data_IF_599156871499
#
_entry.id   IF_599156871499
#
_cell.length_a   1.000
_cell.length_b   1.000
_cell.length_c   1.000
_cell.angle_alpha   90.00
_cell.angle_beta   90.00
_cell.angle_gamma   90.00
#
_symmetry.space_group_name_H-M   'P 1'
#
loop_
_entity.id
_entity.type
_entity.pdbx_description
1 polymer ?
#
# COMPACT_ATOMS: atom_id res chain seq x y z
N UNK A 1 -45.19 8.41 1.47
CA UNK A 1 -43.75 7.96 0.99
C UNK A 1 -42.97 8.88 0.41
N UNK A 2 -42.32 9.36 1.19
CA UNK A 2 -41.25 10.27 0.67
C UNK A 2 -40.02 9.09 -0.32
N UNK A 3 -39.67 10.02 -1.18
CA UNK A 3 -38.43 8.51 -2.41
C UNK A 3 -37.61 9.74 -2.01
N UNK A 4 -37.07 9.56 -1.11
CA UNK A 4 -35.27 10.21 -0.95
C UNK A 4 -34.67 9.49 -1.77
N UNK A 5 -34.33 10.68 -3.17
CA UNK A 5 -33.36 10.65 -3.86
C UNK A 5 -32.05 10.56 -3.19
N UNK A 6 -31.81 8.69 -3.03
CA UNK A 6 -30.37 8.57 -2.63
C UNK A 6 -29.89 9.48 -3.79
N UNK A 7 -28.84 10.47 -3.73
CA UNK A 7 -27.72 10.91 -4.44
C UNK A 7 -26.63 9.70 -4.04
N UNK A 8 -26.04 9.20 -5.07
CA UNK A 8 -25.14 8.42 -4.40
C UNK A 8 -24.09 9.33 -4.04
N UNK A 9 -23.15 9.36 -3.14
CA UNK A 9 -22.09 9.50 -1.96
C UNK A 9 -20.87 9.92 -3.63
N UNK A 10 -20.50 9.26 -4.51
CA UNK A 10 -19.90 9.42 -5.20
C UNK A 10 -19.91 10.38 -6.28
N UNK A 11 -20.97 11.05 -6.58
CA UNK A 11 -21.38 11.89 -7.44
C UNK A 11 -21.68 13.76 -6.96
N UNK A 12 -21.59 13.42 -5.34
CA UNK A 12 -21.10 15.03 -4.72
C UNK A 12 -19.76 15.43 -4.32
N UNK A 13 -18.68 14.56 -4.56
CA UNK A 13 -17.11 14.32 -4.32
C UNK A 13 -16.72 15.06 -6.05
N UNK A 14 -17.40 14.61 -7.05
CA UNK A 14 -17.10 15.06 -8.07
C UNK A 14 -16.72 16.48 -8.44
N UNK A 15 -17.80 17.69 -7.83
CA UNK A 15 -17.83 19.01 -8.27
C UNK A 15 -17.20 20.19 -7.08
N UNK A 16 -16.40 19.30 -6.54
CA UNK A 16 -15.63 20.37 -5.11
C UNK A 16 -14.81 21.60 -5.75
N UNK A 17 -13.95 21.45 -6.65
CA UNK A 17 -12.46 22.09 -7.44
C UNK A 17 -12.69 23.41 -7.53
N UNK A 18 -14.11 23.86 -7.94
CA UNK A 18 -14.41 25.44 -8.11
C UNK A 18 -14.31 26.15 -6.55
N UNK A 19 -13.92 25.58 -6.03
CA UNK A 19 -14.23 26.48 -4.18
C UNK A 19 -12.78 26.72 -3.39
N UNK A 20 -11.90 25.75 -4.03
CA UNK A 20 -10.42 25.76 -3.36
C UNK A 20 -9.76 26.83 -3.39
N UNK A 21 -9.30 27.29 -2.28
CA UNK A 21 -8.91 28.65 -2.20
C UNK A 21 -7.77 29.00 -3.41
N UNK A 22 -7.34 30.50 -3.53
CA UNK A 22 -6.17 30.56 -4.53
C UNK A 22 -5.01 30.28 -3.76
N UNK A 23 -4.64 30.67 -2.79
CA UNK A 23 -3.50 30.20 -1.66
C UNK A 23 -3.29 28.66 -2.47
N UNK A 24 -4.15 27.74 -2.17
CA UNK A 24 -3.65 26.27 -2.27
C UNK A 24 -3.30 25.73 -3.93
N UNK A 25 -4.51 26.71 -4.56
CA UNK A 25 -4.28 26.37 -6.27
C UNK A 25 -2.71 26.80 -6.17
N UNK A 26 -2.42 27.94 -6.09
CA UNK A 26 -0.87 28.46 -6.07
C UNK A 26 0.25 27.85 -5.28
N UNK A 27 -0.40 26.99 -4.38
CA UNK A 27 0.70 25.71 -3.92
C UNK A 27 0.74 24.72 -4.82
N UNK A 28 0.08 24.34 -5.25
CA UNK A 28 0.01 23.06 -5.95
C UNK A 28 0.21 23.51 -7.32
N UNK A 29 0.26 24.66 -7.82
CA UNK A 29 0.98 24.72 -9.42
C UNK A 29 1.81 25.36 -9.26
N UNK A 30 2.71 25.50 -7.88
CA UNK A 30 4.09 25.35 -7.83
C UNK A 30 4.41 23.91 -7.21
N UNK A 31 3.65 23.29 -7.02
CA UNK A 31 4.28 22.07 -6.63
C UNK A 31 5.61 21.39 -7.43
N UNK A 32 6.91 21.02 -6.85
CA UNK A 32 7.70 20.79 -7.63
C UNK A 32 7.34 19.39 -8.35
N UNK A 33 8.04 18.99 -9.36
CA UNK A 33 8.10 18.01 -10.37
C UNK A 33 8.05 16.50 -9.68
N UNK A 34 7.67 15.34 -9.44
CA UNK A 34 7.74 14.32 -8.55
C UNK A 34 9.71 14.43 -8.73
N UNK A 35 10.33 13.81 -7.59
CA UNK A 35 11.58 14.00 -7.19
C UNK A 35 11.95 13.01 -8.41
N UNK A 36 13.51 13.18 -8.99
CA UNK A 36 14.25 12.23 -9.67
C UNK A 36 14.05 11.21 -8.91
N UNK A 37 14.58 10.70 -7.46
CA UNK A 37 15.22 9.66 -6.83
C UNK A 37 13.84 8.81 -6.52
N UNK A 38 12.26 9.27 -6.22
CA UNK A 38 11.25 8.76 -6.69
C UNK A 38 10.83 8.50 -7.91
N UNK A 39 11.16 9.16 -9.08
CA UNK A 39 10.90 8.16 -10.33
C UNK A 39 12.11 7.59 -10.74
N UNK A 40 13.22 7.13 -9.83
CA UNK A 40 13.61 6.26 -10.30
C UNK A 40 13.50 4.91 -9.50
N UNK A 41 13.14 5.11 -8.00
CA UNK A 41 12.12 3.77 -7.66
C UNK A 41 11.02 3.73 -8.29
N UNK A 42 10.01 4.42 -8.68
CA UNK A 42 9.15 3.70 -9.67
C UNK A 42 9.14 3.07 -10.34
N UNK A 43 10.53 3.50 -11.76
CA UNK A 43 10.92 2.97 -12.75
C UNK A 43 11.79 1.26 -12.55
N UNK A 44 12.59 1.63 -11.23
CA UNK A 44 12.99 0.78 -10.81
C UNK A 44 11.79 -0.70 -10.60
N UNK A 45 11.26 -0.58 -9.83
CA UNK A 45 10.04 -1.51 -9.41
C UNK A 45 9.00 -1.88 -11.02
N UNK A 46 9.12 -1.05 -11.54
CA UNK A 46 8.25 -1.54 -13.04
C UNK A 46 9.58 -2.32 -14.16
N UNK A 47 10.44 -2.00 -13.72
CA UNK A 47 11.30 -2.94 -14.25
C UNK A 47 11.62 -4.17 -13.94
N UNK A 48 11.09 -4.16 -12.41
CA UNK A 48 11.31 -5.45 -11.71
C UNK A 48 9.91 -6.27 -12.16
N UNK A 49 9.10 -5.76 -11.98
CA UNK A 49 7.94 -5.96 -12.89
C UNK A 49 7.85 -6.61 -13.75
N UNK A 50 8.67 -6.00 -14.86
CA UNK A 50 8.90 -6.50 -16.11
C UNK A 50 9.71 -7.80 -16.39
N UNK A 51 10.84 -7.60 -15.75
CA UNK A 51 11.97 -9.20 -15.40
C UNK A 51 11.68 -10.32 -14.70
N UNK A 52 10.67 -10.32 -13.58
CA UNK A 52 10.11 -11.25 -13.04
C UNK A 52 8.76 -11.12 -12.99
N UNK A 53 7.96 -10.94 -14.34
CA UNK A 53 6.80 -11.23 -14.32
C UNK A 53 5.90 -12.80 -13.38
N UNK A 54 6.80 -13.61 -13.55
CA UNK A 54 6.47 -14.97 -12.27
C UNK A 54 7.51 -14.48 -11.16
N UNK A 55 7.43 -13.95 -10.27
CA UNK A 55 8.07 -14.08 -9.04
C UNK A 55 8.44 -15.37 -8.08
N UNK A 56 7.74 -16.32 -8.28
CA UNK A 56 8.18 -17.76 -7.92
C UNK A 56 9.88 -17.95 -8.87
N UNK A 57 10.01 -17.62 -9.69
CA UNK A 57 11.04 -18.30 -10.64
C UNK A 57 12.76 -16.90 -9.95
N UNK A 58 12.41 -16.31 -8.82
CA UNK A 58 13.28 -15.36 -8.66
C UNK A 58 13.96 -16.02 -7.14
N UNK A 59 15.30 -16.57 -7.90
CA UNK A 59 16.40 -17.08 -6.95
C UNK A 59 16.49 -15.77 -5.77
N UNK A 60 16.00 -15.81 -4.59
CA UNK A 60 16.50 -14.81 -3.70
C UNK A 60 17.72 -14.39 -3.38
N UNK A 61 18.81 -15.57 -2.92
CA UNK A 61 20.15 -15.60 -2.73
C UNK A 61 20.64 -14.88 -4.04
N UNK A 62 20.18 -15.10 -4.94
CA UNK A 62 21.09 -14.41 -6.61
C UNK A 62 20.60 -13.07 -6.26
N UNK A 63 19.13 -12.71 -6.33
CA UNK A 63 18.91 -11.46 -6.26
C UNK A 63 19.46 -10.47 -5.19
N UNK A 64 19.82 -10.87 -3.91
CA UNK A 64 20.19 -10.15 -2.85
C UNK A 64 21.71 -9.52 -3.09
N UNK A 65 22.39 -10.87 -3.54
CA UNK A 65 24.03 -10.67 -4.22
C UNK A 65 24.30 -9.89 -5.14
N UNK A 66 23.34 -9.50 -6.57
CA UNK A 66 23.63 -9.20 -7.55
C UNK A 66 23.08 -7.41 -7.83
N UNK A 67 21.90 -7.60 -7.02
CA UNK A 67 20.72 -6.34 -7.15
C UNK A 67 20.54 -6.09 -5.47
N UNK A 68 20.33 -6.48 -4.73
CA UNK A 68 19.87 -5.58 -3.36
C UNK A 68 20.41 -5.04 -3.04
N UNK A 69 21.59 -4.32 -3.05
CA UNK A 69 22.21 -3.20 -2.42
C UNK A 69 21.49 -1.84 -3.10
N UNK A 70 21.73 -2.20 -4.56
CA UNK A 70 20.99 -1.28 -5.63
C UNK A 70 19.84 -0.92 -5.31
N UNK A 71 18.49 -1.51 -4.84
CA UNK A 71 17.30 -2.18 -4.08
C UNK A 71 17.40 -1.11 -3.15
N UNK A 72 17.94 -1.36 -2.49
CA UNK A 72 18.05 -0.64 -1.25
C UNK A 72 18.41 1.01 -1.09
N UNK A 73 19.34 1.04 -2.02
CA UNK A 73 20.01 2.91 -2.08
C UNK A 73 19.19 3.24 -2.93
N UNK A 74 18.19 3.16 -3.57
CA UNK A 74 17.27 3.75 -5.02
C UNK A 74 15.79 3.95 -3.66
N UNK A 75 15.40 2.81 -2.98
CA UNK A 75 14.50 3.31 -1.97
C UNK A 75 15.27 3.91 -1.23
N UNK A 76 16.02 4.05 -1.02
CA UNK A 76 16.41 5.27 0.53
C UNK A 76 16.43 6.75 0.27
N UNK A 77 16.64 6.71 -1.35
CA UNK A 77 16.99 7.78 -2.13
C UNK A 77 15.86 8.62 -2.18
N UNK A 78 15.04 7.57 -2.60
CA UNK A 78 13.45 8.15 -2.74
C UNK A 78 12.63 8.40 -1.30
N UNK A 79 13.24 7.90 -0.15
CA UNK A 79 12.68 8.91 0.93
C UNK A 79 13.46 9.66 1.45
N UNK A 80 14.53 10.27 0.80
CA UNK A 80 15.49 11.56 0.81
C UNK A 80 16.33 11.37 1.46
N UNK A 81 17.06 10.16 1.95
CA UNK A 81 18.27 9.68 2.35
C UNK A 81 19.69 9.55 1.43
N UNK A 82 20.61 10.95 1.47
CA UNK A 82 21.64 10.33 0.61
C UNK A 82 22.43 9.80 0.53
N UNK A 83 22.55 8.50 1.69
CA UNK A 83 23.07 7.50 1.53
C UNK A 83 22.59 6.04 2.35
N UNK A 84 23.18 5.01 3.11
CA UNK A 84 22.03 4.33 3.46
C UNK A 84 21.27 4.38 4.77
N UNK A 85 20.33 3.54 4.50
CA UNK A 85 19.08 3.35 5.29
C UNK A 85 18.48 1.98 5.75
N UNK A 86 17.99 2.11 6.54
CA UNK A 86 17.64 0.75 7.69
C UNK A 86 16.34 0.98 8.15
N UNK A 87 15.46 -0.39 8.31
CA UNK A 87 14.47 0.05 8.90
C UNK A 87 13.96 0.58 10.69
N UNK A 88 13.56 1.60 10.85
CA UNK A 88 13.85 1.73 12.39
C UNK A 88 13.31 0.72 13.23
N UNK A 89 14.54 0.87 14.14
CA UNK A 89 13.87 -0.48 15.36
C UNK A 89 12.80 0.26 16.71
N UNK A 90 12.91 1.88 16.77
CA UNK A 90 12.61 2.24 17.39
C UNK A 90 10.74 3.03 16.81
N UNK A 91 10.97 3.83 17.29
CA UNK A 91 9.87 5.44 17.11
C UNK A 91 10.90 6.76 16.94
N UNK A 92 12.19 6.27 16.43
CA UNK A 92 12.76 8.08 15.82
C UNK A 92 12.51 8.84 15.67
N UNK A 93 12.54 10.08 15.89
CA UNK A 93 11.98 11.43 15.28
C UNK A 93 12.56 11.65 13.80
N UNK A 94 13.69 11.45 13.98
CA UNK A 94 14.69 10.83 12.52
C UNK A 94 13.65 9.80 11.44
N UNK A 95 12.94 9.34 11.47
CA UNK A 95 12.51 8.33 11.26
C UNK A 95 11.61 8.56 9.69
N UNK A 96 11.85 8.52 8.49
CA UNK A 96 10.96 9.03 7.34
C UNK A 96 10.43 7.50 6.71
N UNK A 97 9.14 7.21 6.64
CA UNK A 97 8.34 5.99 6.05
C UNK A 97 8.77 5.04 6.98
N UNK A 98 9.04 4.34 8.34
CA UNK A 98 9.65 3.80 9.23
C UNK A 98 11.20 3.59 9.05
N UNK A 99 11.76 4.21 8.32
CA UNK A 99 13.22 3.86 8.03
C UNK A 99 14.44 5.18 8.51
N UNK A 100 15.20 5.04 9.01
CA UNK A 100 16.41 6.14 9.50
C UNK A 100 17.70 5.92 8.81
N UNK A 101 18.44 6.91 9.11
CA UNK A 101 19.51 6.88 8.19
C UNK A 101 20.58 5.97 8.53
N UNK A 102 21.25 5.01 7.85
CA UNK A 102 22.69 4.25 7.99
C UNK A 102 23.92 5.24 8.01
N UNK A 103 25.01 5.69 9.01
CA UNK A 103 26.14 6.27 8.58
C UNK A 103 27.13 5.35 7.76
N UNK A 104 27.68 5.40 6.81
CA UNK A 104 28.57 5.26 5.83
C UNK A 104 29.58 4.19 6.16
N UNK A 105 30.47 4.16 7.68
CA UNK A 105 31.13 3.81 8.61
C UNK A 105 30.17 2.29 9.27
N UNK A 106 29.29 2.79 9.81
CA UNK A 106 28.03 2.08 10.28
C UNK A 106 27.64 0.94 9.06
N UNK A 107 27.35 1.60 7.80
CA UNK A 107 26.92 0.37 6.86
C UNK A 107 27.87 -0.58 6.11
N UNK A 108 29.29 0.22 6.33
CA UNK A 108 30.06 -0.91 5.79
C UNK A 108 30.81 -1.71 7.05
N UNK A 109 30.81 -1.49 8.55
CA UNK A 109 30.90 -2.09 9.45
C UNK A 109 29.70 -3.79 9.78
N UNK A 110 28.82 -3.40 8.78
CA UNK A 110 27.75 -4.43 9.14
C UNK A 110 28.31 -5.38 8.44
N UNK A 111 28.34 -6.30 9.22
CA UNK A 111 28.78 -7.60 9.07
C UNK A 111 27.57 -8.95 8.91
N UNK A 112 27.20 -9.19 8.06
CA UNK A 112 25.97 -10.11 7.42
C UNK A 112 25.71 -10.73 5.78
N UNK A 113 24.78 -11.66 5.72
CA UNK A 113 24.97 -12.38 4.79
C UNK A 113 25.34 -10.92 3.53
N UNK A 114 24.13 -10.25 3.45
CA UNK A 114 24.12 -9.22 2.43
C UNK A 114 24.47 -7.74 3.12
N UNK A 115 25.70 -7.34 4.26
CA UNK A 115 25.65 -6.83 4.65
C UNK A 115 24.51 -5.94 5.51
N UNK A 116 24.60 -4.03 4.71
CA UNK A 116 23.98 -3.30 5.29
C UNK A 116 22.64 -3.49 5.11
N UNK A 117 22.25 -4.05 3.88
CA UNK A 117 21.00 -4.21 3.42
C UNK A 117 20.58 -5.34 3.05
N UNK A 118 20.70 -6.01 4.58
CA UNK A 118 20.36 -7.34 4.65
C UNK A 118 18.52 -7.78 5.37
N UNK A 119 18.21 -6.59 5.88
CA UNK A 119 16.84 -6.23 6.23
C UNK A 119 15.88 -6.21 4.79
N UNK A 120 16.56 -6.08 3.63
CA UNK A 120 15.32 -6.54 2.59
C UNK A 120 15.26 -7.92 2.49
N UNK A 121 16.45 -9.21 2.67
CA UNK A 121 15.97 -10.35 2.44
C UNK A 121 14.75 -10.62 3.08
N UNK A 122 14.37 -9.90 4.26
CA UNK A 122 13.42 -10.43 4.76
C UNK A 122 11.58 -9.38 4.52
N UNK A 123 12.17 -8.87 3.64
CA UNK A 123 11.19 -7.99 3.01
C UNK A 123 11.32 -8.43 1.93
N UNK A 124 11.31 -10.05 1.01
CA UNK A 124 11.76 -9.54 0.12
C UNK A 124 10.18 -10.25 -0.80
N UNK A 125 9.51 -11.46 0.16
CA UNK A 125 8.22 -11.26 -0.12
C UNK A 125 7.37 -10.87 0.99
N UNK A 126 6.69 -10.24 1.40
CA UNK A 126 6.54 -9.41 2.60
C UNK A 126 4.60 -8.69 2.04
N UNK A 127 3.63 -9.31 2.89
CA UNK A 127 2.84 -8.77 2.59
C UNK A 127 1.76 -7.95 3.71
N UNK A 128 1.39 -7.16 4.04
CA UNK A 128 0.46 -6.77 4.41
C UNK A 128 -1.29 -6.77 5.03
N UNK A 129 -1.66 -7.96 5.90
CA UNK A 129 -3.44 -7.75 5.56
C UNK A 129 -3.89 -6.77 6.84
N UNK A 130 -5.25 -6.73 6.84
CA UNK A 130 -5.81 -5.77 7.55
C UNK A 130 -5.88 -6.73 8.76
N UNK A 131 -5.89 -6.37 9.82
CA UNK A 131 -6.39 -7.04 11.16
C UNK A 131 -7.10 -7.01 11.93
N UNK A 132 -7.98 -7.95 12.60
CA UNK A 132 -9.55 -7.14 13.55
C UNK A 132 -9.19 -5.86 14.28
N UNK A 133 -7.39 -6.29 15.01
CA UNK A 133 -7.67 -4.75 16.19
C UNK A 133 -6.33 -4.24 15.48
N UNK A 134 -6.12 -2.92 16.60
CA UNK A 134 -5.12 -2.07 16.24
C UNK A 134 -3.82 -2.28 17.15
N UNK A 135 -3.51 -3.86 16.57
CA UNK A 135 -2.18 -4.57 16.78
C UNK A 135 -2.09 -5.72 16.35
N UNK A 136 -0.60 -6.17 15.84
CA UNK A 136 0.11 -7.41 15.37
C UNK A 136 0.09 -8.28 16.05
N UNK A 137 -0.21 -9.41 16.73
CA UNK A 137 0.25 -10.69 17.61
C UNK A 137 2.29 -10.77 16.84
N UNK A 138 2.79 -11.48 17.05
CA UNK A 138 4.32 -11.99 17.56
C UNK A 138 4.23 -13.15 16.62
N UNK A 139 5.00 -13.09 15.80
CA UNK A 139 5.82 -11.70 15.38
C UNK A 139 5.75 -11.02 14.25
N UNK A 140 5.00 -10.81 13.84
CA UNK A 140 3.73 -9.68 12.98
C UNK A 140 4.26 -8.21 13.47
N UNK A 141 4.68 -7.35 12.60
CA UNK A 141 4.89 -6.02 12.49
C UNK A 141 3.94 -5.24 12.24
N UNK A 142 2.97 -4.23 13.02
CA UNK A 142 1.97 -3.13 13.20
C UNK A 142 2.63 -2.23 12.10
N UNK A 143 2.30 -1.95 10.47
CA UNK A 143 2.59 -1.19 9.56
C UNK A 143 1.51 -0.36 9.85
N UNK A 144 1.82 1.37 9.79
CA UNK A 144 0.54 1.94 9.79
C UNK A 144 0.84 3.07 8.66
N UNK A 145 0.09 3.54 8.03
CA UNK A 145 0.32 4.94 6.47
C UNK A 145 -1.32 5.29 6.74
N UNK A 146 -0.82 6.52 7.40
CA UNK A 146 -1.83 7.87 7.88
C UNK A 146 -1.82 8.41 6.22
N UNK A 147 -2.86 8.49 5.73
CA UNK A 147 -3.05 9.71 5.10
C UNK A 147 -4.12 10.93 5.27
N UNK A 148 -4.07 11.72 5.38
CA UNK A 148 -4.39 13.25 5.87
C UNK A 148 -5.44 13.36 4.17
N UNK A 149 -6.84 13.08 4.25
CA UNK A 149 -7.57 13.13 3.18
C UNK A 149 -7.97 14.58 3.09
N UNK A 150 -8.65 14.71 2.06
CA UNK A 150 -9.32 16.16 2.14
C UNK A 150 -10.07 17.07 3.31
N UNK A 151 -9.03 18.57 3.78
CA UNK A 151 -9.73 18.70 4.91
C UNK A 151 -11.45 19.57 4.81
N UNK A 152 -11.68 19.56 3.07
CA UNK A 152 -12.73 20.70 2.93
C UNK A 152 -13.78 19.56 2.42
N UNK A 153 -14.61 19.95 2.77
CA UNK A 153 -16.02 18.53 2.23
C UNK A 153 -15.54 17.43 1.95
N UNK A 154 -14.82 16.65 2.87
CA UNK A 154 -14.47 15.40 3.40
C UNK A 154 -15.48 14.69 2.79
N UNK A 155 -15.56 13.91 2.02
CA UNK A 155 -17.05 12.89 1.52
C UNK A 155 -16.46 11.21 2.11
N UNK A 156 -15.52 11.30 2.71
CA UNK A 156 -14.94 9.93 2.95
C UNK A 156 -16.35 9.75 3.48
N UNK A 157 -16.32 8.15 3.30
CA UNK A 157 -17.43 7.12 3.61
C UNK A 157 -16.61 5.02 4.10
N UNK A 158 -17.61 5.05 4.97
CA UNK A 158 -17.30 3.32 4.93
C UNK A 158 -18.21 2.71 5.53
N UNK A 159 -18.59 1.55 5.22
CA UNK A 159 -19.52 0.90 5.62
C UNK A 159 -19.18 -0.80 5.88
N UNK A 160 -19.70 -1.67 6.97
CA UNK A 160 -19.43 -3.03 6.99
C UNK A 160 -18.64 -3.09 7.63
N UNK A 161 -17.54 -4.30 7.88
CA UNK A 161 -16.09 -4.48 7.99
C UNK A 161 -15.09 -3.93 7.65
N UNK A 162 -14.23 -2.66 8.36
CA UNK A 162 -13.23 -2.26 8.02
C UNK A 162 -11.74 -2.58 8.39
N UNK A 163 -11.60 -3.86 9.54
CA UNK A 163 -10.71 -4.09 10.47
C UNK A 163 -10.10 -3.00 10.74
N UNK A 164 -9.21 -2.92 11.48
CA UNK A 164 -8.02 -1.68 12.52
C UNK A 164 -8.29 -0.15 11.69
N UNK A 165 -8.79 -0.07 10.24
CA UNK A 165 -8.76 0.98 9.40
C UNK A 165 -9.57 1.97 10.73
N UNK A 166 -8.97 3.08 10.53
CA UNK A 166 -9.35 4.39 11.25
C UNK A 166 -9.86 5.31 9.85
N UNK A 167 -11.51 4.89 9.61
CA UNK A 167 -11.95 5.46 8.83
C UNK A 167 -12.31 6.98 9.67
N UNK A 168 -11.72 8.41 9.34
CA UNK A 168 -13.06 9.10 9.79
C UNK A 168 -12.69 10.63 9.11
N UNK A 169 -12.11 11.71 9.39
CA UNK A 169 -12.07 13.00 8.06
C UNK A 169 -10.79 12.76 7.37
N UNK A 170 -9.69 11.66 8.35
CA UNK A 170 -8.18 11.10 8.11
C UNK A 170 -8.86 9.63 7.40
N UNK A 171 -7.68 8.93 6.91
CA UNK A 171 -7.54 7.49 7.22
C UNK A 171 -5.80 6.75 7.44
N UNK A 172 -6.26 6.33 8.21
CA UNK A 172 -5.23 5.40 9.07
C UNK A 172 -5.14 3.77 8.41
N UNK A 173 -4.51 3.41 7.33
CA UNK A 173 -4.21 2.12 7.07
C UNK A 173 -3.65 1.31 8.17
N UNK A 174 -4.30 0.52 8.94
CA UNK A 174 -2.94 -0.45 9.01
C UNK A 174 -3.05 -2.00 9.27
N UNK A 175 -1.77 -2.55 8.95
CA UNK A 175 -1.04 -4.10 8.33
C UNK A 175 -0.90 -4.73 9.13
N UNK A 176 -0.84 -5.85 9.36
CA UNK A 176 0.33 -6.93 9.80
C UNK A 176 1.03 -7.44 9.02
N UNK A 177 2.17 -6.64 9.19
CA UNK A 177 3.56 -7.45 8.20
C UNK A 177 3.71 -8.82 8.24
N UNK A 178 3.76 -9.51 7.70
CA UNK A 178 4.07 -10.56 7.13
C UNK A 178 5.25 -11.31 7.05
N UNK A 179 5.82 -12.32 7.97
CA UNK A 179 7.13 -13.06 7.53
C UNK A 179 6.68 -13.46 6.03
N UNK A 180 8.12 -14.11 5.35
CA UNK A 180 8.19 -14.46 4.34
C UNK A 180 7.21 -15.76 3.89
N UNK A 181 7.30 -17.19 4.69
CA UNK A 181 6.32 -17.98 4.66
C UNK A 181 5.03 -17.79 4.84
N UNK A 182 4.63 -16.67 5.85
CA UNK A 182 2.68 -16.56 5.57
C UNK A 182 2.65 -15.51 4.70
N UNK A 183 3.58 -14.63 3.88
CA UNK A 183 2.97 -13.79 2.54
C UNK A 183 2.90 -15.08 1.30
N UNK A 184 4.07 -15.83 1.16
CA UNK A 184 3.75 -17.16 0.09
C UNK A 184 2.42 -17.88 0.44
N UNK A 185 1.56 -17.79 1.67
CA UNK A 185 0.61 -19.02 1.75
C UNK A 185 -0.77 -17.74 0.64
N UNK A 186 -0.83 -16.45 0.24
CA UNK A 186 -1.27 -16.13 -0.41
C UNK A 186 -1.41 -16.34 -1.71
N UNK A 187 -2.49 -17.03 -2.55
CA UNK A 187 -2.59 -16.99 -3.51
C UNK A 187 -3.92 -16.91 -4.56
N UNK A 188 -4.61 -16.92 -5.68
CA UNK A 188 -5.84 -16.75 -6.17
C UNK A 188 -6.46 -18.02 -5.58
N UNK A 189 -7.51 -17.19 -5.59
CA UNK A 189 -8.69 -18.10 -4.85
C UNK A 189 -9.11 -19.12 -6.27
N UNK A 190 -9.31 -20.10 -5.78
CA UNK A 190 -9.28 -21.51 -6.51
C UNK A 190 -10.97 -21.60 -7.77
N UNK A 191 -12.12 -19.90 -7.24
CA UNK A 191 -13.11 -19.70 -7.57
C UNK A 191 -12.81 -18.74 -9.16
N UNK A 192 -13.25 -18.72 -10.39
CA UNK A 192 -13.00 -17.77 -11.28
C UNK A 192 -14.35 -16.47 -11.24
N UNK A 193 -13.61 -15.24 -11.50
CA UNK A 193 -14.29 -14.11 -11.71
C UNK A 193 -14.05 -13.16 -10.82
N UNK A 194 -14.38 -11.76 -11.53
CA UNK A 194 -14.42 -10.53 -10.47
C UNK A 194 -14.34 -10.50 -8.92
N UNK A 195 -15.54 -11.00 -8.48
CA UNK A 195 -16.04 -11.40 -7.09
C UNK A 195 -15.09 -12.33 -6.19
N UNK A 196 -14.18 -12.84 -6.80
CA UNK A 196 -13.15 -13.93 -6.01
C UNK A 196 -11.88 -13.02 -6.18
N UNK A 197 -11.36 -11.82 -6.60
CA UNK A 197 -10.54 -11.06 -6.54
C UNK A 197 -10.16 -10.55 -5.30
N UNK A 198 -9.10 -10.38 -4.97
CA UNK A 198 -8.49 -9.87 -3.70
C UNK A 198 -7.16 -9.04 -3.62
N UNK A 199 -6.86 -8.30 -2.73
CA UNK A 199 -5.69 -7.79 -2.56
C UNK A 199 -5.08 -7.55 -1.17
N UNK A 200 -3.56 -7.51 -1.12
CA UNK A 200 -3.33 -7.19 0.26
C UNK A 200 -1.93 -6.16 0.02
N UNK A 201 -1.73 -5.31 1.19
CA UNK A 201 -0.90 -4.27 1.09
C UNK A 201 0.29 -4.65 0.65
N UNK A 202 1.24 -4.36 -0.72
CA UNK A 202 2.87 -4.63 -0.88
C UNK A 202 3.32 -3.96 0.14
N UNK A 203 4.91 -5.18 0.65
CA UNK A 203 5.61 -4.48 1.75
C UNK A 203 7.13 -5.26 1.70
N UNK A 204 6.76 -5.65 0.04
CA UNK A 204 8.21 -6.52 0.36
C UNK A 204 9.08 -5.80 -1.58
N UNK A 205 9.87 -6.36 -2.08
CA UNK A 205 10.30 -6.47 -3.12
C UNK A 205 9.29 -6.56 -4.26
N UNK A 206 8.80 -8.20 -4.08
CA UNK A 206 7.89 -8.92 -4.60
C UNK A 206 6.71 -8.98 -4.42
N UNK A 207 5.74 -8.77 -5.30
CA UNK A 207 4.77 -9.84 -4.88
C UNK A 207 4.17 -11.06 -5.02
N UNK A 208 3.44 -11.48 -4.01
CA UNK A 208 3.60 -13.37 -4.05
C UNK A 208 3.30 -14.18 -5.41
N UNK A 209 3.59 -15.08 -5.66
CA UNK A 209 3.48 -15.69 -6.83
C UNK A 209 1.99 -15.67 -7.14
N UNK A 210 1.70 -15.58 -8.58
CA UNK A 210 0.24 -15.51 -9.30
C UNK A 210 -0.48 -14.19 -8.28
N UNK A 211 0.36 -13.00 -8.07
CA UNK A 211 -0.45 -11.97 -8.34
C UNK A 211 0.12 -11.07 -8.75
N UNK A 212 -0.18 -10.38 -9.64
CA UNK A 212 0.10 -8.33 -10.24
C UNK A 212 0.06 -7.60 -8.77
N UNK A 213 1.23 -6.40 -9.29
CA UNK A 213 1.51 -5.42 -8.34
C UNK A 213 0.84 -4.43 -9.05
N UNK A 214 0.35 -3.65 -8.12
CA UNK A 214 -0.67 -2.50 -8.65
C UNK A 214 -0.44 -1.08 -7.72
N UNK A 215 -0.02 -0.11 -8.60
CA UNK A 215 0.23 1.14 -7.93
C UNK A 215 -1.22 2.42 -7.94
N UNK A 216 -0.77 2.65 -6.33
CA UNK A 216 -2.21 3.47 -6.73
C UNK A 216 -0.93 5.19 -5.86
N UNK A 217 -1.22 6.00 -7.07
CA UNK A 217 -0.73 7.47 -6.57
C UNK A 217 -1.81 8.01 -5.79
N UNK A 218 -1.67 8.58 -4.74
CA UNK A 218 -2.75 9.10 -3.73
C UNK A 218 -1.97 10.72 -3.59
N UNK A 219 -2.79 11.83 -4.26
CA UNK A 219 -2.29 13.09 -4.10
C UNK A 219 -3.62 13.53 -2.92
N UNK A 220 -2.71 13.21 -1.69
CA UNK A 220 -3.21 14.03 -0.46
C UNK A 220 -3.59 15.29 -0.01
N UNK A 221 -4.47 15.90 0.84
CA UNK A 221 -4.33 17.59 1.20
C UNK A 221 -2.88 17.69 1.26
N UNK A 222 -3.08 19.10 0.51
CA UNK A 222 -2.12 19.98 -0.19
C UNK A 222 -2.07 21.04 0.76
N UNK A 223 -2.72 21.63 1.64
CA UNK A 223 -2.33 22.20 2.40
C UNK A 223 -2.58 22.02 3.97
N UNK A 224 -1.30 21.85 5.14
CA UNK A 224 -1.39 21.02 6.44
C UNK A 224 -1.10 19.57 6.41
N UNK A 225 -0.55 19.49 4.96
CA UNK A 225 -0.54 17.94 4.99
C UNK A 225 0.19 16.96 6.05
N UNK A 226 -0.64 16.16 6.85
CA UNK A 226 -0.52 15.67 8.40
C UNK A 226 0.05 14.34 7.99
N UNK A 227 0.67 13.49 6.60
CA UNK A 227 1.20 12.18 6.25
C UNK A 227 2.00 11.55 7.10
N UNK A 228 1.49 10.43 7.47
CA UNK A 228 3.04 9.61 8.35
C UNK A 228 2.84 8.61 8.17
N UNK A 229 3.94 7.83 8.86
CA UNK A 229 3.75 6.10 8.41
C UNK A 229 4.49 5.27 9.81
N UNK A 230 4.26 4.43 10.17
CA UNK A 230 5.40 3.58 10.67
C UNK A 230 4.87 2.02 10.67
N UNK A 231 6.33 1.46 11.12
CA UNK A 231 6.64 0.10 11.06
C UNK A 231 7.23 -0.40 9.62
N UNK A 232 7.39 0.88 8.71
CA UNK A 232 8.21 0.38 7.37
C UNK A 232 7.49 0.17 6.34
N UNK A 233 7.26 0.94 5.60
CA UNK A 233 6.44 1.03 4.03
C UNK A 233 6.89 0.31 2.79
N UNK A 234 8.19 0.14 2.88
CA UNK A 234 8.32 -0.71 1.88
C UNK A 234 7.78 -1.74 0.82
N UNK A 235 7.37 -1.03 -0.47
CA UNK A 235 7.94 -0.73 -1.58
C UNK A 235 7.60 0.54 -1.73
N UNK A 236 6.52 1.00 -1.05
CA UNK A 236 5.59 2.04 -0.50
C UNK A 236 6.43 3.65 -0.02
N UNK A 237 5.96 4.76 -0.79
CA UNK A 237 6.65 6.12 -0.08
C UNK A 237 5.29 7.24 0.23
N UNK A 238 6.23 7.59 0.97
CA UNK A 238 5.27 9.15 1.12
C UNK A 238 6.24 10.17 0.77
N UNK A 239 6.15 10.81 -0.13
CA UNK A 239 6.93 12.24 -0.21
C UNK A 239 6.52 13.26 -0.88
N UNK A 240 6.41 14.49 -0.60
CA UNK A 240 5.95 16.28 -0.87
C UNK A 240 4.59 15.83 -0.45
N UNK A 241 4.04 15.21 0.39
CA UNK A 241 2.56 15.08 0.71
C UNK A 241 1.98 14.31 0.38
N UNK A 242 2.36 13.35 -0.54
CA UNK A 242 1.76 12.38 -1.62
C UNK A 242 2.20 10.59 -1.33
N UNK A 243 1.01 10.09 -1.28
CA UNK A 243 1.29 8.65 -1.27
C UNK A 243 1.29 7.93 -2.58
N UNK A 244 2.61 6.90 -2.62
CA UNK A 244 2.88 6.12 -3.48
C UNK A 244 2.41 4.21 -2.76
N UNK A 245 1.08 4.06 -2.92
CA UNK A 245 0.95 2.54 -2.25
C UNK A 245 1.33 1.56 -3.34
N UNK A 246 1.52 0.35 -3.14
CA UNK A 246 1.28 -0.47 -3.79
C UNK A 246 0.84 -2.29 -3.51
N UNK A 247 -0.03 -2.93 -4.49
CA UNK A 247 -0.76 -3.71 -3.98
C UNK A 247 -0.45 -4.74 -4.51
N UNK A 248 -0.55 -5.93 -3.87
CA UNK A 248 -0.53 -7.37 -4.88
C UNK A 248 -1.63 -8.09 -4.94
N UNK A 249 -2.70 -7.41 -6.06
CA UNK A 249 -3.40 -8.01 -6.62
C UNK A 249 -3.21 -9.68 -7.23
N UNK A 250 -4.42 -10.42 -6.47
CA UNK A 250 -5.15 -11.67 -6.96
C UNK A 250 -6.10 -12.03 -7.73
N UNK A 251 -6.37 -12.61 -8.86
CA UNK A 251 -7.33 -12.25 -10.30
C UNK A 251 -7.59 -13.84 -9.88
N UNK A 252 -9.22 -14.15 -9.52
CA UNK A 252 -9.44 -15.29 -8.91
C UNK A 252 -9.78 -16.50 -10.35
N UNK A 253 -9.11 -17.45 -9.93
CA UNK A 253 -9.03 -18.62 -10.68
C UNK A 253 -7.83 -18.21 -11.71
N UNK A 254 -6.83 -17.58 -11.96
CA UNK A 254 -5.95 -17.70 -12.64
C UNK A 254 -4.96 -18.81 -12.22
N UNK A 255 -4.16 -19.21 -13.16
CA UNK A 255 -3.56 -20.75 -13.16
C UNK A 255 -2.26 -20.71 -12.84
N UNK A 256 -2.16 -20.77 -11.44
CA UNK A 256 -0.96 -20.69 -10.22
C UNK A 256 -1.71 -21.45 -9.67
N UNK A 257 -0.71 -21.87 -8.43
CA UNK A 257 -0.84 -22.86 -7.43
C UNK A 257 -2.28 -22.38 -6.87
N UNK A 258 -3.72 -22.60 -6.91
CA UNK A 258 -4.75 -21.84 -6.20
C UNK A 258 -5.13 -22.28 -4.95
N UNK A 259 -5.65 -21.17 -4.12
CA UNK A 259 -5.90 -21.77 -2.39
C UNK A 259 -7.56 -21.81 -2.34
N UNK A 260 -8.28 -23.02 -1.92
CA UNK A 260 -9.29 -23.12 -1.33
C UNK A 260 -9.79 -22.12 -0.05
N UNK A 261 -8.97 -22.49 0.54
CA UNK A 261 -9.48 -20.48 1.25
C UNK A 261 -8.28 -19.86 2.08
N UNK A 262 -8.37 -18.44 2.59
CA UNK A 262 -7.20 -18.05 2.94
C UNK A 262 -6.90 -18.61 4.11
N UNK A 263 -5.53 -18.56 4.23
CA UNK A 263 -4.62 -18.84 5.05
C UNK A 263 -5.17 -18.53 6.35
N UNK A 264 -4.24 -19.48 7.83
CA UNK A 264 -4.78 -19.24 8.78
C UNK A 264 -3.50 -18.61 9.47
N UNK A 265 -3.70 -17.75 10.12
CA UNK A 265 -2.37 -16.18 10.91
C UNK A 265 -2.34 -16.77 12.12
N UNK A 266 -3.24 -17.15 13.09
CA UNK A 266 -3.30 -17.38 14.48
C UNK A 266 -3.86 -15.88 15.11
N UNK A 267 -4.44 -15.24 13.89
CA UNK A 267 -5.59 -13.83 14.10
C UNK A 267 -6.86 -13.80 13.54
N UNK A 268 -7.25 -12.89 14.02
CA UNK A 268 -8.78 -12.58 12.86
C UNK A 268 -8.31 -10.88 11.80
N UNK A 269 -8.38 -11.25 10.36
CA UNK A 269 -7.71 -10.51 9.77
C UNK A 269 -8.56 -10.47 8.30
N UNK A 270 -8.36 -9.52 7.46
CA UNK A 270 -8.88 -9.20 6.29
C UNK A 270 -7.88 -8.64 5.33
N UNK A 271 -8.69 -8.57 4.14
CA UNK A 271 -7.96 -8.21 2.97
C UNK A 271 -8.78 -7.32 2.46
N UNK A 272 -8.46 -6.68 1.45
CA UNK A 272 -8.68 -5.58 0.28
C UNK A 272 -9.24 -6.89 -0.97
N UNK A 273 -10.65 -6.85 -0.83
CA UNK A 273 -11.50 -7.45 -1.60
C UNK A 273 -12.84 -6.77 -2.62
N UNK A 274 -13.78 -7.29 -3.15
CA UNK A 274 -14.97 -6.78 -3.80
C UNK A 274 -15.74 -6.81 -2.49
N UNK A 275 -17.14 -6.02 -2.68
CA UNK A 275 -18.24 -5.98 -1.29
C UNK A 275 -18.61 -6.95 -1.28
N UNK A 276 -18.82 -8.07 -2.65
CA UNK A 276 -19.72 -9.15 -2.61
C UNK A 276 -18.92 -10.29 -2.66
N UNK A 277 -17.90 -10.38 -2.13
CA UNK A 277 -16.72 -11.46 -1.99
C UNK A 277 -17.68 -12.46 -1.23
N UNK A 278 -17.75 -13.83 -1.65
CA UNK A 278 -18.85 -14.57 -1.09
C UNK A 278 -18.39 -15.61 -0.20
N UNK A 279 -19.45 -16.39 1.03
CA UNK A 279 -18.99 -17.32 1.47
C UNK A 279 -18.81 -18.49 0.68
N UNK A 280 -18.04 -19.10 1.29
CA UNK A 280 -17.13 -19.02 2.55
C UNK A 280 -15.93 -18.05 2.70
N UNK A 281 -15.61 -17.18 1.44
CA UNK A 281 -14.54 -16.69 1.47
C UNK A 281 -14.36 -15.30 2.36
N UNK A 282 -15.45 -14.66 2.58
CA UNK A 282 -15.80 -13.57 3.42
C UNK A 282 -16.66 -13.91 4.39
N UNK A 283 -16.06 -13.62 5.93
CA UNK A 283 -16.91 -13.87 6.73
C UNK A 283 -17.66 -12.99 7.15
N UNK A 284 -17.25 -11.18 6.53
CA UNK A 284 -17.88 -9.61 6.61
C UNK A 284 -17.48 -9.09 5.77
N UNK A 285 -18.00 -8.01 4.66
CA UNK A 285 -17.48 -7.41 4.17
C UNK A 285 -17.75 -5.84 4.39
N UNK A 286 -17.54 -5.02 3.73
CA UNK A 286 -17.45 -3.46 3.90
C UNK A 286 -16.31 -2.73 2.76
N UNK A 287 -16.47 -1.53 2.83
CA UNK A 287 -15.64 -0.63 2.03
C UNK A 287 -15.19 0.30 2.96
N UNK A 288 -14.29 0.89 2.33
CA UNK A 288 -13.97 2.19 2.94
C UNK A 288 -13.83 3.51 1.78
N UNK A 289 -14.30 4.20 1.10
CA UNK A 289 -14.09 5.32 0.49
C UNK A 289 -13.27 6.73 1.02
N UNK A 290 -12.22 6.94 0.29
CA UNK A 290 -11.36 8.30 0.21
C UNK A 290 -11.63 9.10 -0.48
N UNK A 291 -12.03 10.07 -0.02
CA UNK A 291 -12.28 11.71 -0.43
C UNK A 291 -10.99 11.99 -0.57
N UNK A 292 -10.00 12.25 -1.67
CA UNK A 292 -8.62 12.34 -1.69
C UNK A 292 -9.29 14.11 -2.20
N UNK A 293 -7.86 14.93 -2.54
CA UNK A 293 -7.59 16.09 -3.06
C UNK A 293 -8.94 16.71 -3.69
N UNK A 294 -9.18 17.69 -3.54
CA UNK A 294 -10.67 18.36 -4.35
C UNK A 294 -10.02 19.39 -5.93
N UNK A 295 -8.88 19.35 -5.73
CA UNK A 295 -8.46 20.16 -6.73
C UNK A 295 -6.90 19.82 -7.54
N UNK A 296 -7.01 20.00 -8.70
CA UNK A 296 -5.62 19.37 -9.44
C UNK A 296 -5.13 18.13 -9.46
N UNK A 297 -6.45 17.06 -8.88
CA UNK A 297 -5.95 15.86 -8.38
C UNK A 297 -5.22 15.00 -8.88
N UNK A 298 -3.31 14.58 -9.09
CA UNK A 298 -2.59 13.79 -9.48
C UNK A 298 -3.07 12.45 -9.48
N UNK A 299 -4.07 12.26 -8.89
CA UNK A 299 -4.48 10.45 -8.76
C UNK A 299 -4.44 9.40 -9.90
N UNK A 300 -3.38 8.63 -10.06
CA UNK A 300 -3.43 7.50 -11.33
C UNK A 300 -3.10 6.12 -10.55
N UNK A 301 -3.24 5.28 -11.45
CA UNK A 301 -3.27 4.09 -11.23
C UNK A 301 -1.81 3.40 -12.01
N UNK A 302 -1.15 2.37 -11.69
CA UNK A 302 0.07 2.67 -12.77
C UNK A 302 0.35 0.46 -12.24
N UNK A 303 1.42 0.03 -12.92
CA UNK A 303 2.12 -0.91 -13.26
C UNK A 303 0.66 -2.06 -13.56
N UNK A 304 -0.79 -1.81 -13.68
CA UNK A 304 -1.81 -2.90 -13.50
C UNK A 304 -3.03 -1.91 -13.45
N UNK A 305 -4.41 -2.61 -13.66
CA UNK A 305 -5.58 -1.78 -14.05
C UNK A 305 -6.38 -1.94 -12.56
N UNK A 306 -6.85 -1.25 -11.99
CA UNK A 306 -7.82 -0.90 -10.55
C UNK A 306 -8.75 -2.28 -11.22
N UNK A 307 -9.45 -2.46 -10.25
CA UNK A 307 -10.67 -3.48 -10.58
C UNK A 307 -12.19 -3.37 -9.40
N UNK A 308 -12.59 -4.49 -9.46
CA UNK A 308 -13.81 -4.17 -8.47
C UNK A 308 -13.12 -4.59 -6.62
N UNK A 309 -12.13 -4.51 -6.61
CA UNK A 309 -11.26 -4.63 -5.12
C UNK A 309 -10.92 -3.44 -4.94
N UNK A 310 -10.29 -2.71 -5.57
CA UNK A 310 -10.50 -1.14 -5.56
C UNK A 310 -9.83 -0.33 -6.64
N UNK A 311 -11.03 1.23 -6.65
CA UNK A 311 -10.87 1.84 -7.98
C UNK A 311 -10.82 3.01 -7.84
N UNK A 312 -11.49 4.13 -8.77
CA UNK A 312 -11.64 5.59 -8.29
C UNK A 312 -10.15 6.24 -9.69
N UNK A 313 -11.48 7.23 -9.76
CA UNK A 313 -10.09 8.06 -10.52
C UNK A 313 -9.52 9.38 -10.03
N UNK A 314 -10.08 10.61 -8.86
CA UNK A 314 -9.86 11.53 -8.37
C UNK A 314 -9.73 10.82 -6.70
N UNK A 315 -11.38 10.37 -6.44
CA UNK A 315 -11.73 9.67 -5.07
C UNK A 315 -11.22 8.35 -4.93
N UNK A 316 -10.56 7.37 -4.12
CA UNK A 316 -10.28 6.10 -3.94
C UNK A 316 -11.54 5.17 -3.39
N UNK A 317 -11.91 4.38 -3.87
CA UNK A 317 -12.75 3.69 -3.02
C UNK A 317 -11.99 2.10 -2.66
N UNK A 318 -12.28 1.59 -1.64
CA UNK A 318 -11.14 0.26 -1.42
C UNK A 318 -12.64 -0.52 -0.82
N UNK A 319 -12.27 -2.08 -1.27
CA UNK A 319 -13.68 -2.75 -0.73
C UNK A 319 -12.81 -3.46 0.07
N UNK A 320 -14.02 -4.44 1.22
CA UNK A 320 -12.79 -5.17 2.20
C UNK A 320 -13.48 -6.06 2.82
N UNK A 321 -13.01 -7.40 3.34
CA UNK A 321 -13.33 -8.47 3.55
C UNK A 321 -12.20 -9.01 4.76
N UNK A 322 -13.08 -9.46 6.25
CA UNK A 322 -13.21 -10.05 7.07
C UNK A 322 -13.10 -11.71 6.27
N UNK A 323 -11.71 -12.34 6.69
CA UNK A 323 -11.73 -13.17 6.19
C UNK A 323 -11.31 -14.76 6.88
N UNK A 324 -11.23 -14.18 8.46
CA UNK A 324 -10.83 -14.63 9.53
C UNK A 324 -11.25 -14.75 10.89
#
# INVERSE_FOLDING_TARGET
MAVLLAVSPLAIAEESEAETPKEEQELKRNQSETPEAVKAHLAYVEELDRRYPDSSKVDPERFMAEEGEKAALIYCRALGFEGPCEPDKGQSASARAGFVALDVDRAAAKVGRFGWFDWLFNLFYSVGVIPDKASCPSPHVLVQMHMDDEDRRNANSRWGWIGATVSNNNTTWRFCRLNWDASFAFKPLANWGNQYDYAVQNLGVFCPPGSRRVLRRHDNEDWANANWSSGGVYPSVNLIGNWWTYTCQFDGGTPTPLMSSFPTLGFGYGVFSPTNLPWPYALANGYVYQDDEDFLNLNFWALSWPDNVMGGSNNTWRGLSRVK
#
